data_IF_428227188141
#
_entry.id   IF_428227188141
#
_cell.length_a   1.000
_cell.length_b   1.000
_cell.length_c   1.000
_cell.angle_alpha   90.00
_cell.angle_beta   90.00
_cell.angle_gamma   90.00
#
_symmetry.space_group_name_H-M   'P 1'
#
loop_
_entity.id
_entity.type
_entity.pdbx_description
1 polymer ?
#
# COMPACT_ATOMS: atom_id res chain seq x y z
N UNK A 1 -17.37 -19.83 0.76
CA UNK A 1 -16.25 -20.42 1.07
C UNK A 1 -15.51 -19.74 0.74
N UNK A 2 -15.42 -18.47 -0.63
CA UNK A 2 -14.33 -18.16 -0.87
C UNK A 2 -14.05 -16.04 -0.44
N UNK A 3 -14.26 -15.95 0.83
CA UNK A 3 -13.47 -14.43 1.03
C UNK A 3 -12.32 -14.37 1.11
N UNK A 4 -11.45 -14.07 0.62
CA UNK A 4 -10.07 -13.80 1.16
C UNK A 4 -9.50 -13.43 2.07
N UNK A 5 -10.80 -12.64 2.83
CA UNK A 5 -10.22 -11.71 4.11
C UNK A 5 -11.27 -13.07 5.14
N UNK A 6 -11.75 -14.04 5.00
CA UNK A 6 -11.88 -14.74 5.73
C UNK A 6 -11.08 -15.94 6.75
N UNK A 7 -9.91 -15.71 7.83
CA UNK A 7 -9.22 -15.92 8.65
C UNK A 7 -10.13 -17.09 9.05
N UNK A 8 -9.27 -18.44 8.87
CA UNK A 8 -9.78 -19.48 9.68
C UNK A 8 -9.08 -20.25 11.31
N UNK A 9 -7.79 -19.00 11.02
CA UNK A 9 -7.09 -19.66 11.83
C UNK A 9 -7.23 -19.32 13.30
N UNK A 10 -7.44 -20.79 14.39
CA UNK A 10 -7.53 -20.31 15.60
C UNK A 10 -7.02 -19.42 16.67
N UNK A 11 -5.48 -19.45 16.01
CA UNK A 11 -4.13 -18.80 16.52
C UNK A 11 -3.65 -18.03 15.93
N UNK A 12 -3.34 -16.60 16.28
CA UNK A 12 -1.87 -15.63 15.24
C UNK A 12 -1.31 -14.89 16.39
N UNK A 13 0.19 -15.11 15.85
CA UNK A 13 0.96 -14.74 16.65
C UNK A 13 2.10 -13.55 15.53
N UNK A 14 2.11 -12.44 16.47
CA UNK A 14 2.41 -11.41 15.80
C UNK A 14 3.91 -11.38 16.83
N UNK A 15 5.03 -11.15 16.23
CA UNK A 15 5.85 -10.65 17.02
C UNK A 15 7.04 -9.12 16.39
N UNK A 16 7.91 -8.81 17.55
CA UNK A 16 8.48 -7.36 16.88
C UNK A 16 8.10 -6.34 16.68
N UNK A 17 8.66 -4.74 17.36
CA UNK A 17 8.14 -3.49 16.91
C UNK A 17 6.69 -3.13 16.46
N UNK A 18 5.61 -3.87 16.74
CA UNK A 18 4.34 -3.51 16.59
C UNK A 18 3.99 -2.73 17.97
N UNK A 19 3.62 -1.56 17.42
CA UNK A 19 3.23 -0.38 18.63
C UNK A 19 1.48 -1.23 18.73
N UNK A 20 1.45 -2.05 19.45
CA UNK A 20 0.18 -2.53 19.71
C UNK A 20 -0.03 -2.35 20.98
N UNK A 21 0.78 -1.46 22.52
CA UNK A 21 1.14 -0.61 23.26
C UNK A 21 0.55 0.47 23.27
N UNK A 22 0.53 1.10 21.94
CA UNK A 22 -0.14 2.71 21.96
C UNK A 22 -1.75 2.43 21.43
N UNK A 23 -2.08 1.44 20.47
CA UNK A 23 -3.08 1.23 19.64
C UNK A 23 -3.80 0.65 21.20
N UNK A 24 -3.42 -0.15 22.27
CA UNK A 24 -4.47 -0.93 23.16
C UNK A 24 -3.97 0.43 24.86
N UNK A 25 -3.68 1.20 24.37
CA UNK A 25 -3.50 2.45 25.68
C UNK A 25 -2.53 1.97 26.83
N UNK A 26 -1.95 0.97 26.04
CA UNK A 26 -0.34 0.64 27.10
C UNK A 26 0.48 1.46 27.37
N UNK A 27 0.95 1.86 28.86
CA UNK A 27 1.67 2.69 28.91
C UNK A 27 3.14 2.80 28.09
N UNK A 28 3.64 3.89 27.34
CA UNK A 28 4.67 3.83 27.17
C UNK A 28 5.69 4.30 27.65
N UNK A 29 6.32 3.23 28.57
CA UNK A 29 7.59 3.30 28.98
C UNK A 29 8.97 2.87 27.96
N UNK A 30 9.69 3.70 27.27
CA UNK A 30 10.54 3.52 26.26
C UNK A 30 11.34 2.00 26.35
N UNK A 31 11.41 1.44 27.64
CA UNK A 31 11.56 0.01 27.40
C UNK A 31 10.37 -1.46 27.14
N UNK A 32 10.68 -1.82 26.13
CA UNK A 32 9.48 -2.99 25.75
C UNK A 32 10.09 -3.94 26.86
N UNK A 33 9.46 -4.69 27.86
CA UNK A 33 10.10 -5.50 28.81
C UNK A 33 10.05 -6.87 28.05
N UNK A 34 11.15 -7.60 28.57
CA UNK A 34 11.61 -9.03 28.28
C UNK A 34 10.58 -10.25 28.04
N UNK A 35 9.83 -10.43 26.98
CA UNK A 35 8.83 -11.17 26.89
C UNK A 35 7.78 -11.07 27.01
N UNK A 36 7.58 -9.84 26.84
CA UNK A 36 6.27 -9.01 26.68
C UNK A 36 5.26 -9.23 25.82
N UNK A 37 3.54 -9.73 26.70
CA UNK A 37 3.26 -10.71 25.47
C UNK A 37 1.40 -9.94 25.64
N UNK A 38 1.42 -9.67 24.63
CA UNK A 38 -0.08 -9.28 24.60
C UNK A 38 -1.22 -10.45 24.54
N UNK A 39 -2.37 -11.10 24.78
CA UNK A 39 -3.20 -12.21 24.18
C UNK A 39 -4.29 -11.32 24.03
N UNK A 40 -4.89 -11.63 23.26
CA UNK A 40 -6.09 -10.97 22.29
C UNK A 40 -7.47 -12.39 22.33
N UNK A 41 -8.50 -11.90 23.71
CA UNK A 41 -9.35 -13.85 22.94
C UNK A 41 -10.45 -13.33 22.42
N UNK A 42 -11.05 -14.00 21.26
CA UNK A 42 -12.31 -13.75 20.93
C UNK A 42 -13.03 -15.08 21.44
N UNK A 43 -14.44 -14.69 22.81
CA UNK A 43 -15.05 -15.24 23.01
C UNK A 43 -16.33 -15.11 22.43
N UNK A 44 -17.10 -16.01 22.94
CA UNK A 44 -18.58 -16.06 22.56
C UNK A 44 -18.97 -16.69 23.29
N UNK A 45 -20.40 -15.50 23.87
CA UNK A 45 -21.11 -16.52 24.97
C UNK A 45 -22.08 -17.38 23.85
N UNK A 46 -22.31 -18.64 24.78
CA UNK A 46 -23.45 -19.70 24.04
C UNK A 46 -24.25 -19.29 23.96
N UNK A 47 -25.05 -18.51 25.18
CA UNK A 47 -26.39 -18.46 25.68
C UNK A 47 -26.98 -17.10 24.47
N UNK A 48 -26.05 -16.37 23.91
CA UNK A 48 -26.55 -14.92 23.72
C UNK A 48 -26.38 -15.15 21.68
N UNK A 49 -24.88 -15.53 21.56
CA UNK A 49 -23.85 -15.63 20.73
C UNK A 49 -23.36 -14.07 20.28
N UNK A 50 -23.54 -13.38 21.35
CA UNK A 50 -22.63 -12.26 21.59
C UNK A 50 -21.27 -12.50 21.54
N UNK A 51 -20.12 -11.89 20.83
CA UNK A 51 -18.81 -11.47 20.78
C UNK A 51 -18.48 -10.52 21.93
N UNK A 52 -17.17 -11.36 22.37
CA UNK A 52 -16.32 -10.53 23.62
C UNK A 52 -15.11 -11.04 23.27
N UNK A 53 -14.35 -9.41 23.36
CA UNK A 53 -12.74 -9.58 23.71
C UNK A 53 -12.31 -9.77 25.51
N UNK A 54 -11.55 -10.38 25.15
CA UNK A 54 -10.63 -10.49 26.52
C UNK A 54 -9.19 -9.95 26.36
N UNK A 55 -8.79 -9.32 27.14
CA UNK A 55 -7.14 -9.37 26.85
C UNK A 55 -6.51 -9.33 27.90
N UNK A 56 -5.45 -10.36 27.71
CA UNK A 56 -4.26 -10.41 29.11
C UNK A 56 -2.83 -9.84 28.33
N UNK A 57 -2.40 -9.54 29.87
CA UNK A 57 -1.04 -8.76 29.41
C UNK A 57 -0.27 -9.82 30.50
N UNK A 58 1.26 -9.96 29.76
CA UNK A 58 1.84 -10.76 30.42
C UNK A 58 2.94 -10.22 30.38
N UNK A 59 4.38 -9.97 31.27
CA UNK A 59 5.73 -9.50 31.86
C UNK A 59 6.61 -10.63 32.44
N UNK A 60 7.57 -10.64 31.74
CA UNK A 60 9.03 -11.27 32.31
C UNK A 60 9.17 -11.15 33.64
N UNK A 61 8.89 -11.83 34.84
CA UNK A 61 8.96 -11.63 35.80
C UNK A 61 10.10 -12.60 36.60
N UNK A 62 10.90 -12.98 37.05
CA UNK A 62 12.38 -13.26 37.65
C UNK A 62 12.08 -14.47 36.87
N UNK A 63 12.57 -14.05 35.60
CA UNK A 63 13.00 -15.13 34.40
C UNK A 63 11.22 -15.93 33.63
N UNK A 64 10.36 -15.83 34.40
CA UNK A 64 9.29 -16.81 33.99
C UNK A 64 8.39 -15.96 33.36
N UNK A 65 7.50 -16.41 32.56
CA UNK A 65 6.06 -15.00 32.50
C UNK A 65 5.27 -15.09 33.20
N UNK A 66 4.93 -13.72 34.03
CA UNK A 66 3.68 -13.49 34.84
C UNK A 66 2.71 -12.74 34.20
N UNK A 67 1.60 -12.89 34.83
CA UNK A 67 0.04 -12.40 34.48
C UNK A 67 0.37 -10.99 35.13
N UNK A 68 0.26 -9.83 34.20
CA UNK A 68 0.29 -8.45 34.65
C UNK A 68 -1.35 -7.83 34.53
N UNK A 69 -1.16 -6.83 35.44
CA UNK A 69 -2.64 -5.92 35.13
C UNK A 69 -2.14 -4.73 34.32
N UNK A 70 -3.40 -4.56 32.80
CA UNK A 70 -3.35 -3.24 32.45
C UNK A 70 -4.62 -2.79 32.54
N UNK A 71 -4.82 -2.05 32.49
CA UNK A 71 -6.05 -1.34 32.58
C UNK A 71 -6.57 -1.16 31.17
N UNK A 72 -7.29 -1.37 30.39
CA UNK A 72 -8.09 -1.48 29.33
C UNK A 72 -9.05 -0.26 29.43
N UNK A 73 -9.76 0.21 28.73
CA UNK A 73 -10.89 1.28 28.87
C UNK A 73 -12.19 0.59 27.62
N UNK A 74 -12.81 -0.23 28.24
CA UNK A 74 -13.94 -0.21 26.82
C UNK A 74 -15.14 1.03 27.40
N UNK A 75 -15.43 1.14 26.55
CA UNK A 75 -16.65 2.39 26.34
C UNK A 75 -17.82 2.16 25.50
N UNK A 76 -18.72 2.42 25.33
CA UNK A 76 -20.17 2.31 24.64
C UNK A 76 -19.89 3.53 24.12
N UNK A 77 -21.17 3.14 22.52
CA UNK A 77 -20.99 4.09 21.75
C UNK A 77 -21.84 5.75 22.50
N UNK A 78 -22.17 5.28 23.88
CA UNK A 78 -22.98 6.35 24.73
C UNK A 78 -21.80 7.21 25.72
N UNK A 79 -20.60 7.19 25.25
CA UNK A 79 -19.50 6.78 26.05
C UNK A 79 -20.04 6.49 28.03
N UNK A 80 -20.11 5.35 28.06
CA UNK A 80 -20.63 4.24 29.16
C UNK A 80 -19.65 3.03 29.21
N UNK A 81 -18.57 3.15 30.63
CA UNK A 81 -17.90 2.00 30.47
C UNK A 81 -18.61 0.76 30.61
N UNK A 82 -17.71 -0.38 29.74
CA UNK A 82 -18.71 -1.26 29.55
C UNK A 82 -17.21 -2.39 30.03
N UNK A 83 -16.59 -2.22 30.28
CA UNK A 83 -15.19 -3.29 30.66
C UNK A 83 -16.36 -4.07 31.76
N UNK A 84 -15.47 -5.45 31.70
CA UNK A 84 -15.79 -6.04 32.83
C UNK A 84 -14.28 -6.56 33.52
N UNK A 85 -13.76 -6.72 34.88
CA UNK A 85 -12.38 -6.94 35.15
C UNK A 85 -12.42 -8.42 35.90
N UNK A 86 -12.08 -9.69 35.16
CA UNK A 86 -12.32 -11.02 35.48
C UNK A 86 -10.78 -11.60 36.70
N UNK A 87 -10.76 -12.59 36.76
CA UNK A 87 -9.37 -13.18 37.46
C UNK A 87 -8.27 -13.55 35.95
N UNK A 88 -8.56 -13.25 34.96
CA UNK A 88 -8.07 -13.65 33.79
C UNK A 88 -7.84 -12.40 32.82
N UNK A 89 -8.40 -11.40 32.95
CA UNK A 89 -8.43 -9.74 32.29
C UNK A 89 -9.32 -9.26 32.31
N UNK A 90 -8.96 -8.27 31.54
CA UNK A 90 -9.94 -7.45 31.22
C UNK A 90 -11.51 -7.66 29.83
N UNK A 91 -12.64 -8.35 29.86
CA UNK A 91 -13.38 -8.17 29.17
C UNK A 91 -14.10 -7.33 28.49
N UNK A 92 -14.37 -7.06 27.02
CA UNK A 92 -15.12 -6.09 26.76
C UNK A 92 -16.39 -6.40 25.67
N UNK A 93 -16.88 -6.16 25.40
CA UNK A 93 -17.99 -6.32 24.30
C UNK A 93 -17.46 -5.96 23.03
N UNK A 94 -17.48 -7.01 21.99
CA UNK A 94 -16.65 -7.03 21.02
C UNK A 94 -16.75 -5.62 20.23
N UNK A 95 -18.07 -4.91 20.08
CA UNK A 95 -18.39 -3.78 19.19
C UNK A 95 -17.76 -2.41 20.21
N UNK A 96 -17.88 -2.60 21.40
CA UNK A 96 -16.67 -1.40 22.03
C UNK A 96 -15.09 -1.08 22.08
N UNK A 97 -14.54 -2.63 22.01
CA UNK A 97 -13.35 -3.12 21.87
C UNK A 97 -13.31 -2.68 20.19
N UNK A 98 -13.85 -2.49 19.10
CA UNK A 98 -13.84 -1.95 17.86
C UNK A 98 -13.64 -0.70 18.11
N UNK A 99 -14.70 -0.13 18.48
CA UNK A 99 -14.64 1.30 18.61
C UNK A 99 -13.36 2.02 19.22
N UNK A 100 -13.05 1.22 20.47
CA UNK A 100 -11.68 1.82 20.94
C UNK A 100 -10.13 1.74 20.06
N UNK A 101 -10.53 0.26 19.32
CA UNK A 101 -9.27 0.39 18.05
C UNK A 101 -9.13 1.51 17.23
N UNK A 102 -10.52 1.97 16.83
CA UNK A 102 -10.68 2.74 15.85
C UNK A 102 -10.24 4.01 16.20
N UNK A 103 -10.89 4.31 17.96
CA UNK A 103 -10.38 5.50 18.05
C UNK A 103 -8.96 5.93 18.29
N UNK A 104 -8.00 4.53 18.38
CA UNK A 104 -6.92 4.95 18.70
C UNK A 104 -6.19 5.03 17.25
N UNK A 105 -6.99 4.88 16.19
CA UNK A 105 -5.99 5.28 14.55
C UNK A 105 -5.66 7.15 14.56
N UNK A 106 -6.30 7.70 14.97
CA UNK A 106 -6.14 9.02 15.10
C UNK A 106 -6.86 9.62 13.58
N UNK A 107 -7.23 10.89 14.24
CA UNK A 107 -8.22 11.70 13.21
C UNK A 107 -7.20 12.23 12.13
N UNK A 108 -5.75 12.79 11.99
CA UNK A 108 -5.16 13.05 10.92
C UNK A 108 -4.74 12.03 9.64
N UNK A 109 -4.87 12.25 8.69
CA UNK A 109 -4.20 11.85 7.66
C UNK A 109 -2.89 10.80 7.69
N UNK A 110 -2.30 11.24 8.70
CA UNK A 110 -0.82 10.58 9.04
C UNK A 110 -0.93 9.61 9.94
N UNK A 111 -2.27 9.04 10.83
CA UNK A 111 -2.67 8.37 12.19
C UNK A 111 -2.13 8.59 12.86
N UNK A 112 -2.20 7.68 13.71
CA UNK A 112 -1.94 7.79 15.31
C UNK A 112 -0.49 7.91 15.34
N UNK A 113 -0.08 6.91 14.63
CA UNK A 113 1.30 6.69 14.79
C UNK A 113 2.71 7.31 14.63
N UNK A 114 1.84 8.26 12.96
CA UNK A 114 2.83 9.17 12.76
C UNK A 114 2.41 10.31 12.38
N UNK A 115 1.38 10.47 13.16
CA UNK A 115 1.15 12.07 13.66
C UNK A 115 1.93 12.65 14.85
N UNK A 116 2.62 14.19 14.16
CA UNK A 116 3.52 15.00 14.75
C UNK A 116 2.09 16.43 15.07
N UNK A 117 2.34 17.12 16.32
CA UNK A 117 1.83 18.64 15.84
C UNK A 117 2.73 19.73 14.95
N UNK A 118 2.44 19.97 14.86
CA UNK A 118 3.20 21.49 14.13
C UNK A 118 4.57 21.78 14.57
N UNK A 119 4.58 22.17 15.59
CA UNK A 119 5.34 22.73 16.46
C UNK A 119 6.40 21.52 16.92
N UNK A 120 6.11 20.22 17.19
CA UNK A 120 6.62 18.91 16.92
C UNK A 120 7.57 19.07 15.77
N UNK A 121 6.87 18.80 14.42
CA UNK A 121 7.17 18.31 13.47
C UNK A 121 8.20 19.79 12.66
N UNK A 122 8.09 20.55 13.27
CA UNK A 122 9.06 22.01 13.24
C UNK A 122 10.33 21.93 13.52
N UNK A 123 10.39 21.56 14.57
CA UNK A 123 11.42 21.33 15.81
C UNK A 123 12.32 20.15 15.34
N UNK A 124 11.32 18.96 15.20
CA UNK A 124 12.34 17.82 14.64
C UNK A 124 12.59 17.65 12.89
N UNK A 125 12.67 18.94 12.36
CA UNK A 125 12.64 18.90 11.06
C UNK A 125 13.25 17.84 10.25
N UNK A 126 12.23 16.97 10.36
CA UNK A 126 12.72 15.36 9.27
C UNK A 126 12.22 15.12 7.89
N UNK A 127 11.60 16.51 7.14
CA UNK A 127 10.68 17.26 5.84
C UNK A 127 11.71 17.58 5.32
N UNK A 128 13.35 16.93 5.26
CA UNK A 128 14.27 17.18 4.41
C UNK A 128 14.29 16.73 2.85
N UNK A 129 15.25 17.12 1.67
CA UNK A 129 15.68 15.67 0.23
C UNK A 129 16.59 15.03 1.37
N UNK A 130 17.61 14.14 0.69
CA UNK A 130 18.27 13.16 1.18
C UNK A 130 18.48 12.92 2.17
N UNK A 131 19.46 12.56 2.69
CA UNK A 131 20.24 11.80 4.00
C UNK A 131 19.12 12.07 5.21
N UNK A 132 18.53 11.57 6.27
CA UNK A 132 17.65 12.03 7.06
C UNK A 132 18.75 12.69 8.15
N UNK A 133 18.76 13.53 8.51
CA UNK A 133 19.16 15.39 9.22
C UNK A 133 19.86 14.62 10.82
N UNK A 134 19.20 13.38 11.25
CA UNK A 134 19.21 12.76 12.71
C UNK A 134 18.75 11.20 12.63
N UNK A 135 19.72 10.84 13.48
CA UNK A 135 19.25 9.07 14.20
C UNK A 135 17.91 8.87 14.39
N UNK A 136 17.31 10.50 14.65
CA UNK A 136 16.08 10.29 14.80
C UNK A 136 14.59 10.17 13.98
N UNK A 137 15.10 11.14 13.18
CA UNK A 137 14.35 11.25 11.61
C UNK A 137 14.82 9.42 10.89
N UNK A 138 15.87 9.55 10.48
CA UNK A 138 16.40 7.97 10.30
C UNK A 138 15.15 7.06 10.97
N UNK A 139 15.06 6.85 12.33
CA UNK A 139 13.94 6.31 12.43
C UNK A 139 12.39 6.41 11.98
N UNK A 140 12.68 7.58 12.28
CA UNK A 140 10.86 8.30 11.75
C UNK A 140 10.24 8.42 10.20
N UNK A 141 11.52 8.41 9.20
CA UNK A 141 11.41 7.69 7.83
C UNK A 141 10.90 6.54 7.73
N UNK A 142 11.63 5.38 8.72
CA UNK A 142 11.37 4.20 8.53
C UNK A 142 10.30 3.57 9.03
N UNK A 143 9.80 4.18 10.21
CA UNK A 143 8.69 3.83 9.99
C UNK A 143 7.32 4.60 9.55
N UNK A 144 7.22 5.96 9.11
CA UNK A 144 6.41 6.76 8.32
C UNK A 144 6.37 7.63 7.42
N UNK A 145 7.40 6.65 6.36
CA UNK A 145 7.66 7.48 5.65
C UNK A 145 7.24 8.36 4.52
N UNK A 146 5.58 8.13 4.29
CA UNK A 146 4.76 9.61 3.80
C UNK A 146 4.96 10.54 4.07
N UNK A 147 4.62 10.88 5.80
CA UNK A 147 4.91 11.72 6.65
C UNK A 147 6.51 12.85 6.11
N UNK A 148 7.79 11.65 6.82
CA UNK A 148 8.39 12.12 6.68
C UNK A 148 9.34 12.41 5.60
N UNK A 149 9.26 12.01 4.59
CA UNK A 149 9.30 12.57 3.03
C UNK A 149 8.76 13.87 2.58
N UNK A 150 9.67 14.99 1.98
CA UNK A 150 8.56 15.80 1.40
C UNK A 150 8.04 15.08 0.40
N UNK A 151 6.43 16.33 -0.58
CA UNK A 151 6.05 16.04 -1.47
C UNK A 151 7.06 15.64 -2.64
N UNK A 152 6.28 14.46 -3.56
CA UNK A 152 6.80 14.22 -4.83
C UNK A 152 8.14 12.97 -4.81
N UNK A 153 8.70 13.29 -3.43
CA UNK A 153 9.49 12.19 -2.88
C UNK A 153 9.18 10.90 -2.40
N UNK A 154 9.85 9.63 -2.27
CA UNK A 154 9.87 8.30 -1.70
C UNK A 154 11.22 8.12 -0.89
N UNK A 155 10.66 7.34 0.21
CA UNK A 155 11.72 6.83 0.83
C UNK A 155 12.56 5.80 -0.02
N UNK A 156 13.62 5.75 0.31
CA UNK A 156 14.91 4.49 -0.08
C UNK A 156 15.18 3.54 1.42
N UNK A 157 15.03 2.75 1.35
CA UNK A 157 15.35 1.66 2.20
C UNK A 157 16.63 1.25 2.18
N UNK A 158 17.55 1.56 1.19
CA UNK A 158 19.01 1.28 1.42
C UNK A 158 20.01 2.37 1.72
N UNK A 159 19.62 3.67 2.47
CA UNK A 159 20.21 4.81 2.58
C UNK A 159 19.10 5.34 3.52
N UNK A 160 18.00 5.26 3.72
CA UNK A 160 17.08 6.07 4.91
C UNK A 160 17.08 7.48 4.45
N UNK A 161 16.55 7.64 3.07
CA UNK A 161 17.04 8.90 2.17
C UNK A 161 15.86 9.39 1.80
N UNK A 162 15.35 10.57 1.33
CA UNK A 162 13.97 10.74 0.76
C UNK A 162 14.56 11.22 -0.86
N UNK A 163 13.56 10.38 -1.53
CA UNK A 163 14.52 10.71 -3.21
C UNK A 163 13.57 11.20 -4.07
N UNK A 164 13.33 12.18 -5.14
CA UNK A 164 12.14 12.16 -5.89
C UNK A 164 11.70 11.08 -6.46
N UNK A 165 10.55 10.94 -6.19
CA UNK A 165 9.81 10.05 -7.58
C UNK A 165 10.76 10.31 -8.84
N UNK A 166 11.53 9.36 -8.85
CA UNK A 166 11.88 9.27 -10.64
C UNK A 166 10.63 8.18 -11.06
N UNK A 167 8.96 8.89 -11.17
CA UNK A 167 8.20 8.67 -12.17
C UNK A 167 8.94 8.50 -13.30
N UNK A 168 9.51 7.32 -13.74
CA UNK A 168 10.12 7.26 -15.28
C UNK A 168 9.23 8.71 -16.36
N UNK A 169 9.65 9.46 -16.33
CA UNK A 169 9.54 10.34 -17.10
C UNK A 169 10.06 10.19 -18.65
N UNK A 170 9.89 8.65 -18.55
CA UNK A 170 11.06 8.06 -19.86
C UNK A 170 9.51 7.24 -20.28
N UNK A 171 8.31 7.33 -19.36
CA UNK A 171 6.98 7.39 -20.05
C UNK A 171 6.38 8.06 -20.91
N UNK A 172 6.93 8.82 -21.96
CA UNK A 172 6.51 9.37 -22.99
C UNK A 172 5.68 10.49 -22.24
N UNK A 173 6.77 11.74 -22.67
CA UNK A 173 6.58 12.77 -22.88
C UNK A 173 5.75 12.77 -24.17
N UNK A 174 4.35 13.48 -23.97
CA UNK A 174 3.62 13.25 -24.92
C UNK A 174 4.17 14.17 -26.29
N UNK A 175 4.77 15.10 -25.79
CA UNK A 175 5.50 15.69 -27.23
C UNK A 175 6.14 14.69 -27.86
N UNK A 176 7.08 13.93 -27.41
CA UNK A 176 7.78 13.10 -28.36
C UNK A 176 7.07 12.01 -29.35
N UNK A 177 6.04 10.87 -28.03
CA UNK A 177 5.36 9.98 -28.47
C UNK A 177 4.34 10.61 -29.90
N UNK A 178 3.68 11.74 -29.60
CA UNK A 178 2.85 12.48 -30.29
C UNK A 178 3.57 12.73 -31.83
N UNK A 179 4.86 13.43 -31.63
CA UNK A 179 5.86 13.93 -32.86
C UNK A 179 6.25 12.88 -33.68
N UNK A 180 6.66 11.40 -32.94
CA UNK A 180 6.56 10.37 -33.93
C UNK A 180 5.79 9.71 -34.30
N UNK A 181 4.38 9.62 -34.09
CA UNK A 181 2.96 9.35 -34.37
C UNK A 181 3.23 10.21 -35.63
N UNK A 182 3.02 11.55 -35.44
CA UNK A 182 2.55 12.42 -36.75
C UNK A 182 4.01 11.92 -37.69
N UNK A 183 5.15 11.72 -37.64
CA UNK A 183 5.73 11.32 -38.48
C UNK A 183 5.47 10.13 -39.09
N UNK A 184 4.93 8.96 -38.73
CA UNK A 184 4.90 7.86 -39.13
C UNK A 184 3.71 8.23 -40.12
N UNK A 185 3.01 8.95 -39.82
CA UNK A 185 1.32 9.15 -41.12
C UNK A 185 1.85 9.53 -42.04
N UNK A 186 2.76 10.92 -41.52
CA UNK A 186 3.04 11.45 -42.81
C UNK A 186 4.04 10.51 -43.73
N UNK A 187 4.95 10.26 -43.15
CA UNK A 187 5.92 9.03 -44.32
C UNK A 187 4.66 8.14 -45.05
N UNK A 188 4.04 7.55 -44.28
CA UNK A 188 3.01 6.61 -45.00
C UNK A 188 1.84 6.83 -45.67
N UNK A 189 1.74 8.28 -45.63
CA UNK A 189 0.93 9.05 -46.59
C UNK A 189 1.78 9.35 -47.91
N UNK A 190 2.74 9.81 -47.80
CA UNK A 190 3.96 10.16 -48.61
C UNK A 190 4.29 8.62 -49.58
N UNK A 191 4.69 7.64 -49.00
CA UNK A 191 4.59 6.13 -49.42
C UNK A 191 3.65 5.19 -50.50
N UNK A 192 2.31 6.22 -49.94
CA UNK A 192 1.08 4.96 -50.66
C UNK A 192 1.18 6.23 -51.73
N UNK A 193 0.99 7.82 -51.17
CA UNK A 193 1.30 8.30 -52.95
C UNK A 193 2.28 8.16 -54.08
N UNK A 194 3.29 7.94 -53.48
CA UNK A 194 4.32 7.59 -54.31
C UNK A 194 4.21 6.31 -55.00
N UNK A 195 2.87 5.06 -54.14
CA UNK A 195 3.12 3.99 -54.74
C UNK A 195 1.80 3.82 -55.84
N UNK A 196 0.61 4.74 -55.63
CA UNK A 196 -0.55 5.13 -56.44
C UNK A 196 -0.09 6.07 -57.42
N UNK A 197 1.47 6.36 -57.43
CA UNK A 197 1.57 7.40 -58.68
C UNK A 197 2.87 6.61 -59.93
N UNK A 198 3.58 6.05 -58.94
CA UNK A 198 4.74 4.85 -60.07
C UNK A 198 3.86 3.41 -60.53
N UNK A 199 2.70 2.53 -59.97
CA UNK A 199 2.54 1.96 -59.78
C UNK A 199 2.09 1.87 -61.75
N UNK A 200 0.83 2.92 -62.04
CA UNK A 200 0.11 3.78 -63.59
C UNK A 200 1.48 3.35 -64.63
N UNK A 201 2.44 4.18 -63.97
CA UNK A 201 3.70 4.13 -64.86
C UNK A 201 4.44 2.79 -64.87
N UNK A 202 4.74 2.25 -64.26
CA UNK A 202 5.57 0.91 -64.76
C UNK A 202 4.56 -0.46 -64.96
N UNK A 203 3.11 0.19 -65.07
CA UNK A 203 1.66 -0.67 -65.41
C UNK A 203 1.80 -0.08 -67.06
N UNK A 204 1.68 0.82 -66.88
CA UNK A 204 2.01 1.72 -68.75
C UNK A 204 3.67 1.13 -69.95
N UNK A 205 4.24 1.50 -68.95
CA UNK A 205 5.70 1.27 -69.60
C UNK A 205 5.65 -0.60 -70.12
N UNK A 206 5.31 -1.36 -68.90
CA UNK A 206 5.04 -2.93 -69.12
C UNK A 206 3.83 -3.31 -70.50
N UNK A 207 3.10 -2.73 -70.30
CA UNK A 207 1.70 -2.98 -71.48
C UNK A 207 1.92 -2.33 -72.56
N UNK A 208 3.11 -1.82 -72.96
CA UNK A 208 3.14 -1.35 -74.49
C UNK A 208 4.07 -3.18 -75.13
N UNK A 209 4.58 -3.58 -74.45
CA UNK A 209 5.43 -4.46 -74.81
C UNK A 209 5.26 -5.96 -74.85
N UNK A 210 4.63 -6.07 -74.18
CA UNK A 210 4.09 -8.31 -73.89
C UNK A 210 2.44 -8.00 -74.19
N UNK A 211 2.14 -7.99 -75.77
CA UNK A 211 0.64 -9.01 -76.12
C UNK A 211 1.56 -10.38 -76.45
N UNK A 212 1.80 -11.39 -75.19
CA UNK A 212 1.69 -12.52 -75.58
C UNK A 212 2.35 -13.19 -73.99
N UNK A 213 1.36 -13.95 -74.19
CA UNK A 213 1.67 -14.99 -72.33
C UNK A 213 1.64 -14.78 -71.13
N UNK A 214 0.16 -15.88 -70.86
CA UNK A 214 -0.10 -16.02 -69.81
C UNK A 214 0.34 -15.40 -67.84
N UNK A 215 -0.73 -15.07 -67.26
CA UNK A 215 -0.51 -14.92 -65.66
C UNK A 215 -0.52 -16.50 -65.44
N UNK A 216 0.37 -16.63 -64.21
CA UNK A 216 -0.23 -16.37 -62.73
C UNK A 216 0.53 -16.00 -61.70
N UNK A 217 0.33 -15.75 -60.40
CA UNK A 217 1.08 -15.70 -59.38
C UNK A 217 0.25 -15.48 -57.77
N UNK A 218 -0.50 -15.76 -56.85
CA UNK A 218 -1.24 -15.87 -56.17
C UNK A 218 -0.38 -15.24 -54.87
N UNK A 219 -1.24 -14.13 -54.31
CA UNK A 219 -0.82 -13.72 -52.83
C UNK A 219 -1.90 -13.74 -52.11
N UNK A 220 -1.85 -14.61 -51.27
CA UNK A 220 -3.38 -15.15 -50.36
C UNK A 220 -3.75 -14.11 -49.40
N UNK A 221 -4.68 -13.50 -49.61
CA UNK A 221 -5.50 -12.44 -48.13
C UNK A 221 -5.76 -13.59 -47.31
N UNK A 222 -4.85 -13.40 -46.04
CA UNK A 222 -4.94 -14.25 -45.01
C UNK A 222 -5.78 -13.21 -43.70
N UNK A 223 -7.26 -13.68 -44.19
CA UNK A 223 -8.75 -13.43 -43.49
C UNK A 223 -7.92 -13.54 -42.20
N UNK A 224 -7.80 -12.97 -40.94
CA UNK A 224 -8.23 -13.54 -39.72
C UNK A 224 -10.16 -13.56 -39.61
N UNK A 225 -10.07 -14.59 -39.08
CA UNK A 225 -12.00 -14.21 -38.46
C UNK A 225 -11.87 -14.16 -36.95
N UNK A 226 -12.76 -12.99 -36.35
CA UNK A 226 -13.30 -13.00 -35.32
C UNK A 226 -14.23 -13.55 -35.19
N UNK A 227 -14.54 -14.62 -34.59
CA UNK A 227 -15.96 -14.90 -33.15
C UNK A 227 -15.17 -15.61 -32.65
#
# INVERSE_FOLDING_TARGET
>A
EGDANRNTKMMMQYAHRVPIQTALGHDPSDATPLGETFLVDLLRDDATNAYFVRLRYAAAANGAPAAAFFPFRCLSAADVPTDATTADGVICPFDDFARFVESSSGTSAAGAACYLDEETRKKFGCSVEGAAPSPECARYRAMCPAQACPGGQVYDVRDDSCKPRVVLSDVISNGAGVAVGIAAVVLGFLLSLFLMHLCPMLCLTKGASEMHGDCPGDVEVSAVPRQ
#
